data_IF_913024623045
#
_entry.id   IF_913024623045
#
_cell.length_a   1.000
_cell.length_b   1.000
_cell.length_c   1.000
_cell.angle_alpha   90.00
_cell.angle_beta   90.00
_cell.angle_gamma   90.00
#
_symmetry.space_group_name_H-M   'P 1'
#
loop_
_entity.id
_entity.type
_entity.pdbx_description
1 polymer ?
#
# COMPACT_ATOMS: atom_id res chain seq x y z
N UNK A 1 -6.45 -23.82 -5.35
CA UNK A 1 -5.42 -23.70 -4.44
C UNK A 1 -5.66 -22.62 -3.91
N UNK A 2 -5.87 -22.09 -2.34
CA UNK A 2 -6.34 -20.94 -2.07
C UNK A 2 -5.56 -19.98 -1.52
N UNK A 3 -5.20 -19.03 -1.62
CA UNK A 3 -4.35 -17.46 -1.07
C UNK A 3 -4.00 -18.18 0.66
N UNK A 4 -4.42 -18.78 1.24
CA UNK A 4 -4.26 -19.46 2.51
C UNK A 4 -3.03 -20.28 2.94
N UNK A 5 -3.15 -21.48 1.82
CA UNK A 5 -1.85 -22.30 1.40
C UNK A 5 -0.80 -21.79 1.15
N UNK A 6 -0.98 -20.88 0.27
CA UNK A 6 0.38 -20.07 -0.03
C UNK A 6 1.09 -18.94 0.67
N UNK A 7 0.30 -18.72 1.78
CA UNK A 7 0.77 -17.79 3.15
C UNK A 7 1.91 -18.81 3.90
N UNK A 8 1.14 -20.09 4.40
CA UNK A 8 1.80 -20.60 4.91
C UNK A 8 2.89 -21.63 4.34
N UNK A 9 3.27 -21.13 2.81
CA UNK A 9 4.39 -21.67 2.62
C UNK A 9 5.54 -20.75 2.07
N UNK A 10 5.62 -19.43 2.71
CA UNK A 10 6.30 -18.16 1.88
C UNK A 10 7.36 -18.34 2.39
N UNK A 11 8.40 -18.13 1.36
CA UNK A 11 9.50 -17.06 1.60
C UNK A 11 8.57 -15.49 2.13
N UNK A 12 8.70 -15.24 2.99
CA UNK A 12 8.68 -14.30 3.74
C UNK A 12 8.74 -12.84 3.02
N UNK A 13 9.33 -13.20 1.91
CA UNK A 13 9.31 -11.51 1.18
C UNK A 13 8.64 -11.17 -0.31
N UNK A 14 7.21 -11.72 -0.55
CA UNK A 14 6.61 -12.18 -1.60
C UNK A 14 5.23 -11.36 -1.15
N UNK A 15 4.81 -10.69 -0.52
CA UNK A 15 3.71 -10.30 0.45
C UNK A 15 3.29 -9.04 -0.09
N UNK A 16 2.58 -8.50 -1.16
CA UNK A 16 2.39 -7.20 -1.63
C UNK A 16 0.74 -6.36 -1.17
N UNK A 17 1.21 -5.28 -0.19
CA UNK A 17 -0.01 -4.59 0.92
C UNK A 17 -0.47 -3.24 -0.49
N UNK A 18 -1.32 -3.20 -0.60
CA UNK A 18 -1.70 -1.79 -1.43
C UNK A 18 -2.55 -1.06 -0.74
N UNK A 19 -2.83 0.09 -0.87
CA UNK A 19 -3.85 0.85 0.48
C UNK A 19 -4.52 1.87 -0.67
N UNK A 20 -6.02 1.83 -0.99
CA UNK A 20 -6.96 2.65 -1.46
C UNK A 20 -7.50 3.74 -0.72
N UNK A 21 -6.94 5.03 -0.44
CA UNK A 21 -7.93 5.79 0.23
C UNK A 21 -9.07 6.96 -0.56
N UNK A 22 -10.28 6.23 -0.69
CA UNK A 22 -11.30 6.97 -0.84
C UNK A 22 -11.71 7.94 0.08
N UNK A 23 -11.61 9.27 -0.42
CA UNK A 23 -12.13 10.28 0.29
C UNK A 23 -13.37 10.94 -0.60
N UNK A 24 -14.32 10.07 -1.13
CA UNK A 24 -15.39 10.44 -1.85
C UNK A 24 -16.51 10.92 -0.55
N UNK A 25 -16.39 10.63 0.40
CA UNK A 25 -17.23 11.04 1.92
C UNK A 25 -17.17 12.64 1.92
N UNK A 26 -15.76 13.25 1.00
CA UNK A 26 -15.51 14.59 1.80
C UNK A 26 -16.40 15.39 0.74
N UNK A 27 -16.47 14.77 -1.01
CA UNK A 27 -16.86 15.27 -2.02
C UNK A 27 -15.18 15.29 -2.79
N UNK A 28 -14.06 14.52 -2.29
CA UNK A 28 -12.90 14.04 -3.14
C UNK A 28 -13.37 13.43 -4.57
N UNK A 29 -13.19 13.78 -5.34
CA UNK A 29 -13.82 13.01 -6.56
C UNK A 29 -12.70 11.41 -7.43
N UNK A 30 -11.31 11.65 -6.44
CA UNK A 30 -10.29 10.83 -6.69
C UNK A 30 -10.05 9.84 -5.27
N UNK A 31 -9.23 8.32 -5.74
CA UNK A 31 -9.27 7.94 -4.91
C UNK A 31 -7.56 7.78 -4.61
N UNK A 32 -7.31 8.00 -3.38
CA UNK A 32 -5.81 8.47 -3.59
C UNK A 32 -4.73 6.69 -3.45
N UNK A 33 -4.53 6.18 -4.33
CA UNK A 33 -3.23 4.89 -4.18
C UNK A 33 -2.19 4.74 -4.59
N UNK A 34 -1.71 3.66 -3.00
CA UNK A 34 -0.26 3.65 -3.05
C UNK A 34 0.01 2.46 -1.87
N UNK A 35 1.15 2.47 -2.48
CA UNK A 35 1.75 0.97 -1.72
C UNK A 35 3.15 1.00 -1.03
N UNK A 36 3.52 0.27 0.55
CA UNK A 36 4.37 0.22 1.07
C UNK A 36 5.35 -0.66 0.61
N UNK A 37 5.06 -1.60 -0.50
CA UNK A 37 6.17 -2.58 -0.65
C UNK A 37 7.66 -1.89 -1.28
N UNK A 38 8.23 -2.11 -0.76
CA UNK A 38 9.80 -2.24 -0.92
C UNK A 38 10.27 -2.98 -2.07
N UNK A 39 10.34 -2.77 -3.29
CA UNK A 39 10.51 -3.37 -4.49
C UNK A 39 12.27 -3.56 -4.59
N UNK A 40 12.88 -4.45 -3.50
CA UNK A 40 14.13 -4.27 -3.49
C UNK A 40 15.05 -4.33 -5.39
N UNK A 41 15.83 -3.26 -5.31
CA UNK A 41 16.66 -3.30 -6.76
C UNK A 41 17.74 -4.46 -7.06
N UNK A 42 17.53 -4.94 -8.01
CA UNK A 42 18.51 -5.88 -8.80
C UNK A 42 19.56 -5.35 -8.66
N UNK A 43 20.87 -6.79 -8.32
CA UNK A 43 22.10 -6.30 -8.47
C UNK A 43 22.64 -5.40 -9.91
N UNK A 44 21.37 -5.98 -10.84
CA UNK A 44 22.10 -5.64 -12.48
C UNK A 44 21.71 -4.27 -12.20
N UNK A 45 20.74 -3.15 -11.77
CA UNK A 45 19.72 -2.01 -11.53
C UNK A 45 20.79 -1.25 -10.94
N UNK A 46 21.26 -1.64 -9.47
CA UNK A 46 22.00 -0.97 -8.94
C UNK A 46 23.64 -0.58 -9.81
N UNK A 47 23.84 -1.45 -10.10
CA UNK A 47 25.33 -1.75 -11.05
C UNK A 47 24.88 -0.59 -12.26
N UNK A 48 23.79 -0.26 -12.57
CA UNK A 48 23.08 0.33 -14.31
C UNK A 48 22.98 1.46 -13.35
N UNK A 49 22.54 1.73 -12.26
CA UNK A 49 22.74 2.40 -11.31
C UNK A 49 23.71 3.73 -11.29
N UNK A 50 25.02 2.65 -11.18
CA UNK A 50 26.16 3.28 -10.84
C UNK A 50 26.13 3.99 -9.56
N UNK A 51 25.61 4.38 -8.55
CA UNK A 51 25.30 5.18 -7.38
C UNK A 51 24.25 6.18 -7.68
N UNK A 52 23.78 6.55 -8.76
CA UNK A 52 22.61 7.30 -9.14
C UNK A 52 20.75 7.01 -8.50
N UNK A 53 20.77 7.39 -7.37
CA UNK A 53 19.59 7.46 -6.58
C UNK A 53 18.61 7.53 -7.71
N UNK A 54 18.85 8.27 -8.17
CA UNK A 54 17.55 9.02 -9.55
C UNK A 54 17.36 7.60 -10.29
N UNK A 55 18.45 6.92 -10.44
CA UNK A 55 18.33 5.39 -11.17
C UNK A 55 17.41 4.50 -10.79
N UNK A 56 17.53 4.56 -9.76
CA UNK A 56 16.55 3.85 -8.63
C UNK A 56 14.78 4.21 -8.12
N UNK A 57 14.18 4.85 -9.33
CA UNK A 57 13.13 4.99 -8.92
C UNK A 57 12.44 4.16 -8.12
N UNK A 58 11.46 4.34 -6.95
CA UNK A 58 10.52 3.21 -6.35
C UNK A 58 9.87 3.07 -7.71
N UNK A 59 9.43 1.45 -7.86
CA UNK A 59 8.39 0.88 -8.64
C UNK A 59 7.29 0.89 -8.14
N UNK A 60 6.48 1.64 -9.30
CA UNK A 60 5.06 1.21 -8.63
C UNK A 60 4.39 0.10 -9.24
N UNK A 61 3.05 -0.28 -8.59
CA UNK A 61 2.89 -1.30 -8.81
C UNK A 61 1.49 -1.12 -9.27
N UNK A 62 1.03 -2.44 -10.44
CA UNK A 62 -0.32 -2.24 -11.66
C UNK A 62 -1.20 -3.52 -10.61
N UNK A 63 -2.27 -2.87 -10.34
CA UNK A 63 -3.42 -4.03 -9.90
C UNK A 63 -4.68 -3.92 -9.94
N UNK A 64 -5.79 -4.60 -10.82
CA UNK A 64 -6.73 -4.67 -11.35
C UNK A 64 -6.61 -3.69 -12.37
N UNK A 65 -6.24 -3.20 -13.10
CA UNK A 65 -5.73 -2.37 -13.86
C UNK A 65 -5.57 -0.82 -13.62
N UNK A 66 -5.60 -0.62 -12.18
CA UNK A 66 -4.58 0.44 -11.41
C UNK A 66 -3.78 0.54 -11.63
N UNK A 67 -2.64 2.02 -10.95
CA UNK A 67 -1.51 2.21 -10.70
C UNK A 67 -1.24 2.60 -9.10
N UNK A 68 -0.81 1.72 -8.75
CA UNK A 68 -0.53 1.86 -7.03
C UNK A 68 1.03 2.69 -7.14
N UNK A 69 1.51 3.94 -6.45
CA UNK A 69 2.57 4.71 -6.43
C UNK A 69 3.26 4.06 -5.34
N UNK A 70 4.35 4.21 -5.39
CA UNK A 70 5.66 3.70 -3.90
C UNK A 70 5.54 4.54 -3.27
N UNK A 71 4.87 4.58 -1.61
CA UNK A 71 4.65 5.74 -1.16
C UNK A 71 5.11 4.94 0.37
N UNK A 72 6.26 5.18 1.29
CA UNK A 72 6.26 4.99 2.57
C UNK A 72 5.08 4.80 3.18
N UNK A 73 4.61 3.93 3.59
CA UNK A 73 3.52 4.05 4.32
C UNK A 73 3.76 2.40 5.18
N UNK A 74 3.08 2.26 6.96
CA UNK A 74 3.07 1.29 7.67
C UNK A 74 1.72 1.30 8.40
N UNK A 75 1.07 -0.07 8.47
CA UNK A 75 -0.32 -0.22 9.30
C UNK A 75 0.68 -1.34 10.45
N UNK A 76 -0.01 -1.00 11.53
CA UNK A 76 0.29 -1.24 12.68
C UNK A 76 -1.15 -2.27 13.37
N UNK A 77 -1.80 -3.00 13.98
CA UNK A 77 -2.85 -3.62 14.55
C UNK A 77 -3.89 -4.15 14.02
N UNK A 78 -3.43 -4.54 12.71
CA UNK A 78 -4.52 -4.75 11.75
C UNK A 78 -4.74 -6.44 12.10
N UNK A 79 -4.12 -7.09 12.63
CA UNK A 79 -3.79 -8.42 13.36
C UNK A 79 -5.28 -9.01 14.32
N UNK A 80 -6.23 -9.32 13.41
CA UNK A 80 -7.03 -9.41 13.96
C UNK A 80 -7.09 -10.09 15.43
N UNK A 81 -7.86 -8.94 16.48
CA UNK A 81 -8.10 -9.40 17.87
C UNK A 81 -9.27 -10.67 18.06
N UNK A 82 -8.56 -11.35 17.72
CA UNK A 82 -8.98 -12.37 18.05
C UNK A 82 -10.32 -12.99 19.40
N UNK A 83 -10.51 -11.73 20.12
CA UNK A 83 -11.44 -11.75 21.59
C UNK A 83 -12.32 -10.97 21.13
N UNK A 84 -12.68 -10.70 19.98
CA UNK A 84 -14.03 -9.59 19.38
C UNK A 84 -14.08 -8.08 19.72
N UNK A 85 -12.76 -7.90 20.55
CA UNK A 85 -12.65 -6.61 20.49
C UNK A 85 -12.36 -5.64 18.62
N UNK A 86 -12.94 -4.16 18.76
CA UNK A 86 -12.60 -3.72 17.25
C UNK A 86 -11.40 -3.57 17.51
N UNK A 87 -10.57 -4.39 16.28
CA UNK A 87 -9.14 -3.61 15.92
C UNK A 87 -9.00 -2.14 15.18
N UNK A 88 -8.60 -1.55 16.08
CA UNK A 88 -8.18 0.06 15.88
C UNK A 88 -6.47 -0.11 14.78
N UNK A 89 -6.64 -0.08 14.50
CA UNK A 89 -5.33 -0.37 13.10
C UNK A 89 -4.80 1.23 13.30
N UNK A 90 -3.37 1.39 13.28
CA UNK A 90 -2.74 2.91 13.20
C UNK A 90 -2.26 2.71 12.10
N UNK A 91 -2.68 3.19 11.03
CA UNK A 91 -2.04 3.65 9.83
C UNK A 91 -1.28 4.66 9.86
N UNK A 92 0.19 4.45 9.43
CA UNK A 92 1.69 6.09 9.49
C UNK A 92 1.47 5.87 8.11
N UNK A 93 1.77 6.78 7.56
CA UNK A 93 1.92 7.06 6.05
C UNK A 93 3.23 8.74 6.42
N UNK A 94 4.13 8.32 5.38
CA UNK A 94 5.55 9.41 5.30
C UNK A 94 5.10 10.48 4.95
N UNK A 95 5.16 11.75 5.69
CA UNK A 95 4.25 13.12 5.36
C UNK A 95 5.79 14.10 4.39
N UNK A 96 5.97 12.92 3.12
CA UNK A 96 7.12 13.99 2.14
C UNK A 96 6.65 15.10 2.10
N UNK A 97 7.40 16.02 1.83
CA UNK A 97 7.30 17.62 1.63
C UNK A 97 6.11 18.04 2.12
N UNK A 98 5.34 17.61 3.37
CA UNK A 98 3.99 18.02 4.02
C UNK A 98 2.82 17.61 3.42
N UNK A 99 3.24 17.13 2.02
CA UNK A 99 2.06 16.11 1.29
C UNK A 99 0.64 16.22 1.78
N UNK A 100 1.45 14.80 2.91
CA UNK A 100 -0.04 14.33 4.02
C UNK A 100 -0.53 15.51 4.46
N UNK A 101 0.04 16.12 4.98
CA UNK A 101 -0.64 17.59 6.46
C UNK A 101 -1.61 17.96 5.13
N UNK A 102 -1.16 18.83 4.03
CA UNK A 102 -1.54 19.45 3.12
C UNK A 102 -3.21 18.53 2.64
N UNK A 103 -3.22 16.81 1.83
CA UNK A 103 -4.09 16.82 2.09
C UNK A 103 -5.47 16.74 3.26
N UNK A 104 -4.48 16.70 4.42
CA UNK A 104 -5.16 16.33 5.76
C UNK A 104 -6.25 17.97 6.33
N UNK A 105 -4.81 19.10 5.52
CA UNK A 105 -5.74 20.29 5.89
C UNK A 105 -6.89 20.85 4.75
N UNK A 106 -6.29 19.65 3.52
CA UNK A 106 -7.55 20.64 2.56
C UNK A 106 -9.13 19.46 2.56
N UNK A 107 -8.79 18.56 3.04
CA UNK A 107 -10.03 17.07 3.35
C UNK A 107 -10.58 17.31 4.76
N UNK A 108 -10.16 18.07 5.73
CA UNK A 108 -11.02 17.66 7.25
C UNK A 108 -10.66 16.76 8.28
N UNK A 109 -9.06 16.64 8.29
CA UNK A 109 -7.79 15.82 9.01
C UNK A 109 -8.47 14.31 8.05
N UNK A 110 -9.09 13.98 6.83
CA UNK A 110 -9.57 12.94 6.04
C UNK A 110 -10.27 11.99 6.79
N UNK A 111 -11.08 12.87 8.08
CA UNK A 111 -12.17 12.13 9.16
C UNK A 111 -13.34 11.27 8.83
N UNK A 112 -13.44 10.05 8.21
CA UNK A 112 -14.04 9.16 7.72
C UNK A 112 -13.71 8.69 6.43
N UNK A 113 -12.50 8.81 5.96
CA UNK A 113 -12.28 8.40 4.66
C UNK A 113 -12.13 7.22 4.73
N UNK A 114 -12.61 6.33 3.85
CA UNK A 114 -12.45 4.88 3.18
C UNK A 114 -11.05 4.07 3.11
N UNK A 115 -10.39 3.75 3.98
CA UNK A 115 -8.90 3.15 3.64
C UNK A 115 -9.40 1.79 3.24
N UNK A 116 -9.34 1.07 1.97
CA UNK A 116 -8.90 -0.35 1.62
C UNK A 116 -7.79 -0.65 1.00
N UNK A 117 -7.13 -1.71 2.07
CA UNK A 117 -5.89 -2.46 2.13
C UNK A 117 -5.86 -3.85 1.34
N UNK A 118 -5.55 -3.66 0.11
CA UNK A 118 -5.35 -4.93 -0.66
C UNK A 118 -4.29 -5.85 0.15
N UNK A 119 -4.12 -6.70 0.56
CA UNK A 119 -2.91 -7.93 1.14
C UNK A 119 -3.14 -9.24 -0.29
N UNK A 120 -2.25 -8.68 -1.52
CA UNK A 120 -1.94 -10.19 -2.27
C UNK A 120 -0.16 -9.99 -2.28
N UNK A 121 -0.28 -11.22 -3.12
CA UNK A 121 0.80 -11.57 -3.53
C UNK A 121 1.65 -10.78 -5.13
N UNK A 122 2.74 -10.73 -4.93
CA UNK A 122 3.19 -10.73 -5.90
C UNK A 122 3.16 -11.43 -7.26
N UNK A 123 3.65 -12.43 -7.14
CA UNK A 123 2.87 -13.80 -7.97
C UNK A 123 1.71 -13.41 -8.70
N UNK A 124 0.82 -12.56 -7.86
CA UNK A 124 -0.55 -12.81 -8.39
C UNK A 124 -0.98 -11.52 -9.31
N UNK A 125 0.23 -10.28 -9.26
CA UNK A 125 0.26 -8.87 -9.57
C UNK A 125 -0.17 -9.13 -11.26
N UNK A 126 -0.47 -7.94 -12.15
CA UNK A 126 -0.78 -7.68 -13.54
C UNK A 126 0.49 -8.23 -13.95
N UNK A 127 0.55 -8.53 -15.44
CA UNK A 127 1.73 -8.68 -15.84
C UNK A 127 2.53 -7.56 -16.29
N UNK A 128 1.55 -6.43 -16.45
CA UNK A 128 2.18 -5.34 -16.06
C UNK A 128 3.71 -4.78 -15.40
N UNK A 129 3.60 -5.44 -14.41
CA UNK A 129 4.71 -5.52 -13.23
C UNK A 129 5.98 -5.78 -13.88
N UNK A 130 5.52 -7.04 -14.81
CA UNK A 130 6.43 -8.01 -14.94
C UNK A 130 7.00 -7.60 -16.47
N UNK A 131 8.54 -7.79 -17.09
CA UNK A 131 8.85 -7.43 -18.30
C UNK A 131 8.60 -8.52 -19.21
N UNK A 132 8.62 -9.79 -18.68
CA UNK A 132 8.57 -11.04 -19.73
C UNK A 132 6.49 -11.47 -19.43
N UNK A 133 5.96 -10.58 -18.65
CA UNK A 133 4.37 -10.86 -18.14
C UNK A 133 4.50 -11.65 -16.80
N UNK A 134 2.62 -11.88 -16.51
CA UNK A 134 2.42 -12.75 -15.11
C UNK A 134 1.42 -13.79 -15.67
N UNK A 135 1.80 -14.83 -16.09
CA UNK A 135 0.79 -16.16 -16.50
C UNK A 135 0.00 -16.19 -14.90
N UNK A 136 0.66 -16.34 -13.89
CA UNK A 136 0.23 -16.40 -12.60
C UNK A 136 -0.77 -15.26 -12.03
N UNK A 137 -0.56 -14.15 -12.76
CA UNK A 137 -1.79 -13.03 -12.47
C UNK A 137 -3.35 -13.57 -11.88
N UNK A 138 -3.80 -13.21 -11.06
CA UNK A 138 -4.72 -13.53 -10.61
C UNK A 138 -5.91 -12.49 -9.57
N UNK A 139 -6.78 -11.65 -10.52
CA UNK A 139 -7.04 -10.21 -9.50
C UNK A 139 -8.05 -10.96 -8.41
N UNK A 140 -8.44 -12.09 -8.33
CA UNK A 140 -9.51 -12.54 -7.38
C UNK A 140 -8.62 -13.03 -5.81
N UNK A 141 -7.28 -13.62 -5.73
CA UNK A 141 -6.38 -13.77 -4.81
C UNK A 141 -5.63 -12.21 -4.21
N UNK A 142 -6.81 -12.10 -3.12
CA UNK A 142 -6.68 -11.36 -2.46
C UNK A 142 -7.17 -10.72 -0.97
N UNK A 143 -6.26 -10.62 0.01
CA UNK A 143 -6.77 -10.06 0.98
C UNK A 143 -7.93 -8.39 1.21
N UNK A 144 -9.18 -7.87 1.11
CA UNK A 144 -9.23 -6.85 1.16
C UNK A 144 -9.80 -6.92 2.56
N UNK A 145 -9.34 -5.51 3.13
CA UNK A 145 -9.66 -5.05 4.66
C UNK A 145 -9.93 -3.69 4.11
N UNK A 146 -11.40 -3.27 4.69
CA UNK A 146 -11.86 -2.07 4.53
C UNK A 146 -11.97 -1.26 5.93
N UNK A 147 -11.18 -0.06 5.99
CA UNK A 147 -11.17 0.53 7.20
C UNK A 147 -11.40 1.97 7.40
N UNK A 148 -12.26 2.87 8.40
CA UNK A 148 -12.55 3.85 8.18
C UNK A 148 -11.77 4.83 9.18
N UNK A 149 -11.25 5.98 8.83
CA UNK A 149 -9.88 7.00 9.63
C UNK A 149 -10.96 7.45 10.63
N UNK A 150 -10.77 7.41 11.91
CA UNK A 150 -11.37 7.53 12.81
C UNK A 150 -11.25 9.00 13.69
N UNK A 151 -9.57 9.33 13.64
CA UNK A 151 -9.10 10.58 14.24
C UNK A 151 -7.64 10.16 13.45
N UNK A 152 -7.12 11.20 13.10
CA UNK A 152 -5.65 11.44 13.73
C UNK A 152 -5.15 11.07 14.47
N UNK A 153 -3.91 10.41 15.32
CA UNK A 153 -3.27 10.17 15.91
C UNK A 153 -2.82 11.24 16.47
N UNK A 154 -1.59 11.51 15.49
CA UNK A 154 -0.30 12.06 15.24
C UNK A 154 -0.22 12.49 13.96
N UNK A 155 0.51 13.47 14.38
CA UNK A 155 1.04 14.40 12.92
C UNK A 155 2.23 15.02 13.17
N UNK A 156 3.59 14.49 12.33
CA UNK A 156 4.95 15.55 12.62
C UNK A 156 5.19 15.41 11.30
N UNK A 157 6.76 16.28 10.98
CA UNK A 157 6.84 16.51 9.80
C UNK A 157 7.31 15.34 8.73
N UNK A 158 7.02 13.96 9.56
CA UNK A 158 8.10 13.16 9.13
C UNK A 158 7.16 11.90 8.65
N UNK A 159 6.24 11.94 9.52
CA UNK A 159 5.01 10.59 9.36
C UNK A 159 3.44 11.63 9.70
N UNK A 160 2.34 10.70 9.75
CA UNK A 160 0.93 10.80 9.97
C UNK A 160 0.38 9.61 10.36
N UNK A 161 -0.43 9.58 11.31
CA UNK A 161 -0.57 8.28 12.11
C UNK A 161 -2.26 8.41 12.77
#
# INVERSE_FOLDING_TARGET
MSLNSDYQKLEPGNVVRLFDVDGTAFGVSDVLRFHAHNIAHTADEIAAAGGDENKLPAKSIWWQGHEYKAWPCQIEGIETATDGTSAQPTLSVANLDSSITALCLAYDDLLQAKVTIHDTLAQYLDAKNYPEGNPSADPQQEKLKVFYIDAKSTETNEVVA
#
